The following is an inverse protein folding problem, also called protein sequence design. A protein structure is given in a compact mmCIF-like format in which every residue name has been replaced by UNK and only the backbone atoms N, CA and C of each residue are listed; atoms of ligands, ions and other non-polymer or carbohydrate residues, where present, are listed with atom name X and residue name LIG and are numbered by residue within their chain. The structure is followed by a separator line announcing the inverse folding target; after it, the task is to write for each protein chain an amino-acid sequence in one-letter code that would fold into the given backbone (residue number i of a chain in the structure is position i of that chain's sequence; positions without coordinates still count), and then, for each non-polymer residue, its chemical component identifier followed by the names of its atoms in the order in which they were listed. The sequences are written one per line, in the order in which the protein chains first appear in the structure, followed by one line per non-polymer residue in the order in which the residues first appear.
data_IF_336840039709
#
_entry.id   IF_336840039709
#
_cell.length_a   1.000
_cell.length_b   1.000
_cell.length_c   1.000
_cell.angle_alpha   90.00
_cell.angle_beta   90.00
_cell.angle_gamma   90.00
#
_symmetry.space_group_name_H-M   'P 1'
#
loop_
_entity.id
_entity.type
_entity.pdbx_description
1 polymer ?
#
# COMPACT_ATOMS: atom_id res chain seq x y z
N UNK A 1 5.63 3.46 25.75
CA UNK A 1 4.47 3.72 23.87
C UNK A 1 3.87 4.95 23.67
N UNK A 2 3.76 6.01 24.79
CA UNK A 2 3.56 7.20 25.33
C UNK A 2 4.28 7.92 23.75
N UNK A 3 5.49 7.82 23.46
CA UNK A 3 6.44 8.67 23.16
C UNK A 3 6.04 8.49 21.42
N UNK A 4 5.70 7.21 20.60
CA UNK A 4 5.66 7.05 19.90
C UNK A 4 4.14 7.67 19.06
N UNK A 5 3.13 7.73 20.19
CA UNK A 5 1.91 8.46 19.52
C UNK A 5 2.10 9.87 19.23
N UNK A 6 2.78 10.06 20.14
CA UNK A 6 3.33 11.97 19.97
C UNK A 6 3.79 12.21 18.80
N UNK A 7 5.15 11.41 18.68
CA UNK A 7 5.64 11.67 16.70
C UNK A 7 4.87 11.64 15.73
N UNK A 8 3.66 10.60 15.81
CA UNK A 8 3.16 10.05 14.81
C UNK A 8 1.97 11.51 14.37
N UNK A 9 1.52 12.46 15.52
CA UNK A 9 0.91 13.40 15.56
C UNK A 9 1.21 14.44 14.79
N UNK A 10 2.22 14.64 15.29
CA UNK A 10 3.43 16.27 14.49
C UNK A 10 3.38 15.45 13.11
N UNK A 11 4.00 14.07 12.61
CA UNK A 11 3.84 13.89 10.94
C UNK A 11 2.12 14.24 10.68
N UNK A 12 1.44 13.68 11.09
CA UNK A 12 0.08 13.89 10.37
C UNK A 12 -0.42 15.38 10.31
N UNK A 13 0.13 16.34 11.54
CA UNK A 13 -0.35 17.58 10.94
C UNK A 13 0.61 18.07 10.08
N UNK A 14 2.18 17.84 9.82
CA UNK A 14 3.09 18.43 8.68
C UNK A 14 2.47 17.71 7.42
N UNK A 15 1.60 16.71 7.20
CA UNK A 15 1.63 15.72 6.04
C UNK A 15 -0.07 16.56 5.74
N UNK A 16 -0.65 17.05 6.43
CA UNK A 16 -1.87 17.82 6.60
C UNK A 16 -1.68 19.29 5.47
N UNK A 17 -0.68 19.86 6.61
CA UNK A 17 0.49 21.06 6.29
C UNK A 17 0.42 21.52 5.31
N UNK A 18 1.22 20.35 4.57
CA UNK A 18 1.83 20.39 3.13
C UNK A 18 0.78 20.26 2.21
N UNK A 19 -0.27 19.62 2.80
CA UNK A 19 -1.50 19.62 1.70
C UNK A 19 -1.99 21.29 0.92
N UNK A 20 -1.60 22.02 2.08
CA UNK A 20 -2.16 23.95 1.66
C UNK A 20 -0.93 24.54 1.64
N UNK A 21 0.08 24.13 1.97
CA UNK A 21 1.11 25.17 1.39
C UNK A 21 2.10 25.08 0.62
N UNK A 22 1.61 24.25 -0.60
CA UNK A 22 2.17 24.16 -2.02
C UNK A 22 1.44 23.86 -2.47
N UNK A 23 0.33 23.91 -3.21
CA UNK A 23 -0.68 22.80 -3.55
C UNK A 23 -0.85 22.61 -5.18
N UNK A 24 -0.45 23.85 -5.97
CA UNK A 24 -0.14 23.91 -7.39
C UNK A 24 0.56 22.72 -8.09
N UNK A 25 1.88 22.35 -7.53
CA UNK A 25 2.75 21.62 -8.96
C UNK A 25 2.50 20.24 -8.03
N UNK A 26 2.26 20.05 -6.62
CA UNK A 26 1.64 18.78 -6.02
C UNK A 26 0.43 18.15 -6.76
N UNK A 27 -0.50 18.97 -6.72
CA UNK A 27 -1.84 18.68 -7.37
C UNK A 27 -1.77 17.89 -8.68
N UNK A 28 -0.81 18.84 -9.36
CA UNK A 28 -0.76 18.49 -11.01
C UNK A 28 0.24 17.42 -10.97
N UNK A 29 1.17 17.09 -10.40
CA UNK A 29 1.93 15.52 -10.31
C UNK A 29 1.05 14.19 -10.19
N UNK A 30 0.17 14.63 -8.91
CA UNK A 30 -1.24 13.53 -8.54
C UNK A 30 -1.96 13.34 -10.37
N UNK A 31 -2.66 14.78 -10.75
CA UNK A 31 -3.54 14.39 -11.56
C UNK A 31 -3.11 14.25 -12.87
N UNK A 32 -1.58 14.31 -13.17
CA UNK A 32 -0.89 13.97 -14.08
C UNK A 32 -0.44 12.24 -14.38
N UNK A 33 -0.65 11.86 -12.99
CA UNK A 33 0.13 10.55 -12.58
C UNK A 33 -1.26 9.83 -12.96
N UNK A 34 -1.31 8.77 -13.60
CA UNK A 34 -2.21 7.32 -13.71
C UNK A 34 -2.67 6.85 -12.26
N UNK A 35 -1.62 6.56 -11.27
CA UNK A 35 -1.75 6.26 -10.29
C UNK A 35 -2.35 7.31 -9.26
N UNK A 36 -2.22 8.82 -9.70
CA UNK A 36 -2.91 9.36 -8.50
C UNK A 36 -4.20 10.04 -9.08
N UNK A 37 -4.69 9.93 -10.38
CA UNK A 37 -5.93 9.79 -10.58
C UNK A 37 -6.39 8.52 -10.49
N UNK A 38 -6.14 7.31 -9.83
CA UNK A 38 -6.76 6.12 -9.78
C UNK A 38 -7.03 6.22 -8.08
N UNK A 39 -6.24 7.01 -7.36
CA UNK A 39 -6.65 7.22 -5.68
C UNK A 39 -7.33 8.36 -5.61
N UNK A 40 -7.41 9.71 -6.21
CA UNK A 40 -8.72 10.31 -6.38
C UNK A 40 -9.83 9.84 -6.47
N UNK A 41 -9.76 8.78 -7.94
CA UNK A 41 -11.41 8.11 -8.56
C UNK A 41 -12.02 7.07 -6.99
N UNK A 42 -10.67 6.53 -6.27
CA UNK A 42 -11.38 5.38 -5.25
C UNK A 42 -11.29 6.21 -4.27
N UNK A 43 -10.66 7.14 -4.17
CA UNK A 43 -11.26 8.04 -2.66
C UNK A 43 -12.91 8.78 -2.90
N UNK A 44 -13.27 9.20 -4.55
CA UNK A 44 -14.53 9.92 -4.64
C UNK A 44 -15.38 8.54 -5.05
N UNK A 45 -14.95 7.40 -5.48
CA UNK A 45 -15.91 6.29 -5.28
C UNK A 45 -16.55 5.78 -3.97
N UNK A 46 -15.28 5.89 -2.95
CA UNK A 46 -15.75 5.38 -1.19
C UNK A 46 -16.10 6.11 -0.97
N UNK A 47 -16.11 7.81 -0.97
CA UNK A 47 -17.18 8.53 -0.20
C UNK A 47 -18.62 8.16 -0.79
N UNK A 48 -18.97 8.19 -2.29
CA UNK A 48 -20.04 8.30 -2.68
C UNK A 48 -20.64 6.88 -2.22
N UNK A 49 -19.94 5.80 -2.12
CA UNK A 49 -20.25 4.45 -1.06
C UNK A 49 -20.81 4.39 -0.16
N UNK A 50 -20.24 5.06 0.78
CA UNK A 50 -20.57 5.63 2.64
C UNK A 50 -20.98 6.32 2.38
N UNK A 51 -21.69 7.23 1.47
CA UNK A 51 -23.01 8.18 1.57
C UNK A 51 -24.42 7.12 1.46
N UNK A 52 -24.34 6.55 -0.18
CA UNK A 52 -25.21 5.27 0.02
C UNK A 52 -25.35 4.18 0.99
N UNK A 53 -24.45 3.61 1.42
CA UNK A 53 -24.95 3.15 2.70
C UNK A 53 -25.48 3.92 3.70
N UNK A 54 -25.19 4.50 3.81
CA UNK A 54 -25.71 5.28 5.11
C UNK A 54 -27.27 5.99 4.50
N UNK A 55 -27.30 6.33 3.52
CA UNK A 55 -28.90 6.89 2.67
C UNK A 55 -30.07 5.47 2.87
N UNK A 56 -29.30 4.16 2.72
CA UNK A 56 -30.13 3.12 2.36
C UNK A 56 -30.70 2.68 3.97
N UNK A 57 -29.62 3.03 4.94
CA UNK A 57 -30.03 2.30 6.19
C UNK A 57 -30.48 3.66 6.90
N UNK A 58 -30.95 4.63 6.65
CA UNK A 58 -31.54 6.21 7.00
C UNK A 58 -33.11 6.39 6.61
N UNK A 59 -33.12 6.09 5.24
CA UNK A 59 -33.85 6.50 4.40
C UNK A 59 -34.50 5.58 3.65
N UNK A 60 -33.84 4.17 2.85
CA UNK A 60 -34.51 3.31 2.59
C UNK A 60 -34.00 3.79 0.97
N UNK A 61 -34.12 2.66 0.42
CA UNK A 61 -33.88 2.35 -1.19
C UNK A 61 -34.27 3.13 -2.49
N UNK A 62 -35.22 3.36 -1.94
CA UNK A 62 -36.11 4.13 -2.78
C UNK A 62 -36.38 5.61 -2.76
N UNK A 63 -34.92 6.73 -2.56
CA UNK A 63 -35.26 8.24 -2.00
C UNK A 63 -33.87 8.47 -3.12
N UNK A 64 -34.14 9.48 -3.44
CA UNK A 64 -34.01 10.01 -4.77
C UNK A 64 -32.12 10.46 -4.55
N UNK A 65 -31.99 10.73 -3.16
CA UNK A 65 -30.57 11.20 -2.82
C UNK A 65 -29.59 9.15 -2.74
N UNK A 66 -30.46 8.21 -2.17
CA UNK A 66 -30.15 6.74 -2.34
C UNK A 66 -29.58 6.89 -3.32
N UNK A 67 -30.81 6.79 -4.83
CA UNK A 67 -30.32 6.46 -6.10
C UNK A 67 -29.35 7.38 -6.74
N UNK A 68 -29.49 8.70 -6.56
CA UNK A 68 -28.39 9.66 -7.10
C UNK A 68 -26.68 8.98 -5.97
N UNK A 69 -26.74 9.03 -5.40
CA UNK A 69 -25.54 8.19 -4.72
C UNK A 69 -24.52 7.27 -5.26
N UNK A 70 -25.70 6.24 -5.30
CA UNK A 70 -25.28 5.10 -5.94
C UNK A 70 -24.94 4.67 -7.91
N UNK A 71 -25.75 5.41 -8.08
CA UNK A 71 -25.16 6.37 -9.82
C UNK A 71 -23.93 6.44 -9.46
N UNK A 72 -23.52 7.75 -8.53
CA UNK A 72 -22.10 8.03 -9.04
C UNK A 72 -21.60 7.57 -8.35
N UNK A 73 -21.52 6.32 -7.07
CA UNK A 73 -20.36 5.02 -6.89
C UNK A 73 -20.07 3.88 -7.96
N UNK A 74 -21.36 4.01 -8.81
CA UNK A 74 -21.24 3.07 -10.09
C UNK A 74 -20.38 3.95 -11.21
N UNK A 75 -20.56 5.22 -11.55
CA UNK A 75 -19.78 5.48 -12.32
C UNK A 75 -18.89 6.12 -12.41
N UNK A 76 -18.16 6.12 -11.03
CA UNK A 76 -17.13 6.37 -10.18
C UNK A 76 -16.28 4.64 -10.07
N UNK A 77 -17.12 4.07 -10.30
CA UNK A 77 -16.49 2.48 -10.10
C UNK A 77 -15.68 1.69 -12.05
N UNK A 78 -16.89 2.24 -12.46
CA UNK A 78 -17.10 2.04 -13.70
C UNK A 78 -15.55 2.86 -14.34
N UNK A 79 -15.40 4.26 -14.23
CA UNK A 79 -14.18 5.24 -14.68
C UNK A 79 -12.71 4.60 -14.14
N UNK A 80 -13.10 4.11 -12.77
CA UNK A 80 -11.76 3.54 -12.15
C UNK A 80 -11.35 2.16 -12.61
N UNK A 81 -12.15 1.43 -13.23
CA UNK A 81 -12.01 0.04 -13.88
C UNK A 81 -10.78 0.56 -15.73
N UNK A 82 -11.53 1.64 -16.05
CA UNK A 82 -10.66 1.82 -17.18
C UNK A 82 -8.89 2.28 -17.13
N UNK A 83 -8.98 3.63 -15.30
CA UNK A 83 -7.77 3.53 -15.01
C UNK A 83 -6.67 2.41 -14.60
N UNK A 84 -7.59 1.75 -13.73
CA UNK A 84 -6.73 0.55 -13.33
C UNK A 84 -6.41 -0.33 -14.59
N UNK A 85 -6.72 -0.75 -15.57
CA UNK A 85 -6.58 -1.41 -16.46
C UNK A 85 -5.29 -1.18 -17.59
N UNK A 86 -4.89 0.59 -17.28
CA UNK A 86 -3.71 1.03 -17.89
C UNK A 86 -2.56 1.02 -16.69
N UNK A 87 -3.24 1.16 -15.29
CA UNK A 87 -2.22 1.01 -13.99
C UNK A 87 -1.51 -0.39 -14.18
N UNK A 88 -2.70 -2.05 -14.85
CA UNK A 88 -1.98 -2.95 -14.54
C UNK A 88 -1.01 -2.91 -15.84
N UNK A 89 -1.21 -2.91 -16.63
CA UNK A 89 0.21 -2.89 -18.00
C UNK A 89 1.22 -2.01 -17.55
N UNK A 90 1.19 -0.35 -17.41
CA UNK A 90 2.26 0.19 -17.33
C UNK A 90 2.66 0.44 -15.94
N UNK A 91 2.06 -0.24 -15.07
CA UNK A 91 2.52 0.20 -13.33
C UNK A 91 2.85 -1.56 -12.93
N UNK A 92 1.67 -2.36 -12.81
CA UNK A 92 1.51 -3.71 -12.05
C UNK A 92 2.66 -4.39 -12.71
N UNK A 93 2.43 -4.74 -14.06
CA UNK A 93 3.20 -6.05 -14.43
C UNK A 93 4.48 -5.70 -14.60
N UNK A 94 5.47 -4.46 -14.69
CA UNK A 94 6.79 -4.31 -14.56
C UNK A 94 6.89 -4.47 -12.87
N UNK A 95 6.34 -3.78 -11.78
CA UNK A 95 6.58 -3.70 -10.70
C UNK A 95 6.66 -5.05 -9.81
N UNK A 96 5.69 -6.03 -10.87
CA UNK A 96 5.49 -7.53 -9.94
C UNK A 96 6.87 -8.28 -10.73
N UNK A 97 7.19 -7.88 -12.19
CA UNK A 97 8.56 -9.10 -12.36
C UNK A 97 9.63 -8.44 -11.57
N UNK A 98 10.21 -6.88 -11.45
CA UNK A 98 10.85 -6.62 -10.24
C UNK A 98 10.74 -6.96 -9.25
N UNK A 99 9.61 -7.38 -8.15
CA UNK A 99 9.22 -7.98 -7.53
C UNK A 99 10.23 -9.37 -7.22
N UNK A 100 9.63 -10.48 -8.56
CA UNK A 100 9.73 -11.78 -8.26
C UNK A 100 12.02 -11.58 -8.61
N UNK A 101 12.46 -10.83 -9.28
CA UNK A 101 13.65 -10.65 -9.61
C UNK A 101 14.33 -9.83 -8.53
N UNK A 102 13.82 -9.46 -7.19
CA UNK A 102 14.33 -9.10 -6.35
C UNK A 102 14.10 -10.27 -4.80
N UNK A 103 12.92 -10.78 -5.12
CA UNK A 103 12.68 -11.70 -4.32
C UNK A 103 14.09 -13.27 -4.62
N UNK A 104 14.63 -13.55 -5.68
CA UNK A 104 14.93 -14.30 -6.38
C UNK A 104 16.78 -13.71 -5.83
N UNK A 105 17.22 -12.41 -6.23
CA UNK A 105 18.45 -12.09 -5.27
C UNK A 105 18.58 -12.01 -4.19
N UNK A 106 17.20 -11.71 -3.67
CA UNK A 106 17.71 -12.18 -1.81
C UNK A 106 17.72 -12.86 -1.41
N UNK A 107 17.22 -14.04 -1.76
CA UNK A 107 16.92 -15.58 -1.93
C UNK A 107 18.60 -16.06 -1.76
N UNK A 108 19.00 -15.71 -2.80
CA UNK A 108 20.07 -16.90 -3.28
C UNK A 108 21.43 -15.40 -2.42
N UNK A 109 21.19 -14.16 -2.24
CA UNK A 109 22.05 -13.70 -0.74
C UNK A 109 21.99 -14.57 0.23
N UNK A 110 20.88 -14.85 0.75
CA UNK A 110 20.71 -15.29 1.83
C UNK A 110 21.51 -16.99 1.91
N UNK A 111 21.38 -17.55 0.44
CA UNK A 111 21.95 -18.94 0.68
C UNK A 111 23.76 -19.02 0.66
N UNK A 112 23.98 -17.88 0.10
CA UNK A 112 25.85 -17.80 -0.47
C UNK A 112 26.10 -16.92 0.31
N UNK A 113 26.45 -17.52 1.83
CA UNK A 113 27.51 -16.98 3.27
C UNK A 113 28.31 -16.40 2.54
N UNK A 114 28.39 -14.65 2.45
CA UNK A 114 30.16 -14.67 2.08
C UNK A 114 31.08 -14.93 3.23
N UNK A 115 31.90 -15.49 2.93
CA UNK A 115 33.28 -16.53 3.40
C UNK A 115 33.85 -15.90 4.69
N UNK A 116 33.78 -14.13 4.54
CA UNK A 116 34.59 -13.25 5.22
C UNK A 116 34.00 -12.72 6.37
N UNK A 117 32.66 -13.28 6.50
CA UNK A 117 31.90 -12.83 8.00
C UNK A 117 32.32 -13.45 9.10
N UNK A 118 32.31 -12.60 10.48
CA UNK A 118 32.50 -13.24 11.80
C UNK A 118 30.75 -14.49 11.53
N UNK A 119 30.83 -15.14 12.24
CA UNK A 119 29.26 -16.52 12.45
C UNK A 119 27.94 -15.62 13.12
N UNK A 120 28.10 -14.28 13.92
CA UNK A 120 26.98 -13.52 14.48
C UNK A 120 26.40 -12.76 13.60
N UNK A 121 27.36 -12.53 12.80
CA UNK A 121 26.64 -11.05 11.99
C UNK A 121 26.22 -11.84 10.51
N UNK A 122 26.74 -12.87 9.96
CA UNK A 122 26.08 -13.98 9.20
C UNK A 122 24.57 -14.31 9.02
N UNK A 123 24.24 -14.71 10.65
CA UNK A 123 23.24 -14.98 10.81
C UNK A 123 22.00 -13.95 10.46
N UNK A 124 22.66 -12.89 11.55
CA UNK A 124 21.56 -11.55 10.99
C UNK A 124 21.32 -11.37 9.49
N UNK A 125 22.10 -11.08 8.82
CA UNK A 125 22.24 -11.23 7.76
C UNK A 125 21.73 -11.81 6.55
N UNK A 126 21.58 -12.83 6.92
CA UNK A 126 20.65 -14.40 5.81
C UNK A 126 18.81 -13.98 6.70
N UNK A 127 18.99 -13.92 8.01
CA UNK A 127 17.51 -13.91 8.23
C UNK A 127 17.35 -11.96 7.95
N UNK A 128 17.96 -11.06 7.52
CA UNK A 128 17.14 -9.83 6.97
C UNK A 128 16.59 -10.03 5.52
N UNK A 129 17.95 -10.60 4.78
CA UNK A 129 17.94 -11.23 3.39
C UNK A 129 16.52 -12.27 3.08
N UNK A 130 16.20 -13.17 4.03
CA UNK A 130 14.85 -13.81 4.22
C UNK A 130 13.93 -13.29 4.40
N UNK A 131 13.91 -12.04 4.95
CA UNK A 131 12.66 -11.10 5.08
C UNK A 131 11.87 -10.49 4.08
N UNK A 132 13.62 -10.29 3.65
CA UNK A 132 13.20 -9.10 1.82
C UNK A 132 12.54 -9.95 1.19
N UNK A 133 12.78 -11.31 1.05
CA UNK A 133 12.52 -12.22 -0.06
C UNK A 133 11.38 -12.39 0.06
N UNK A 134 10.83 -12.23 1.42
CA UNK A 134 9.24 -12.48 1.95
C UNK A 134 8.23 -11.74 1.78
N UNK A 135 8.67 -10.20 2.11
CA UNK A 135 8.33 -9.38 1.54
C UNK A 135 7.86 -8.86 0.29
N UNK A 136 9.08 -9.52 -0.38
CA UNK A 136 9.18 -9.45 -1.92
C UNK A 136 8.08 -10.24 -2.74
N UNK A 137 8.13 -11.23 -2.32
CA UNK A 137 7.29 -12.59 -2.49
C UNK A 137 5.71 -12.34 -2.42
N UNK A 138 5.02 -11.16 -1.43
CA UNK A 138 3.98 -10.61 -0.68
C UNK A 138 3.75 -10.02 -1.51
N UNK A 139 4.75 -8.83 -2.51
CA UNK A 139 4.72 -7.95 -3.42
C UNK A 139 4.35 -8.50 -4.54
N UNK A 140 4.75 -9.60 -4.74
CA UNK A 140 4.86 -10.53 -6.53
C UNK A 140 3.17 -11.28 -6.22
N UNK A 141 2.91 -11.55 -5.17
CA UNK A 141 1.00 -12.28 -4.99
C UNK A 141 0.45 -10.81 -5.33
N UNK A 142 0.85 -9.40 -4.28
CA UNK A 142 -0.20 -8.57 -4.64
C UNK A 142 -0.11 -8.11 -5.82
N UNK A 143 1.10 -7.84 -6.95
CA UNK A 143 0.55 -7.89 -8.24
C UNK A 143 0.11 -8.66 -9.55
N UNK A 144 0.29 -9.40 -8.66
CA UNK A 144 -0.40 -10.77 -9.77
C UNK A 144 -2.09 -10.63 -9.64
N UNK A 145 -2.85 -10.99 -8.54
CA UNK A 145 -3.94 -10.39 -7.81
C UNK A 145 -4.42 -9.17 -8.40
N UNK A 146 -3.66 -8.28 -8.54
CA UNK A 146 -4.31 -7.02 -9.13
C UNK A 146 -4.28 -7.17 -10.40
N UNK A 147 -3.22 -7.60 -11.51
CA UNK A 147 -3.67 -7.98 -12.75
C UNK A 147 -4.47 -8.91 -12.80
N UNK A 148 -4.58 -10.27 -12.02
CA UNK A 148 -6.00 -11.19 -12.59
C UNK A 148 -6.86 -10.01 -12.37
N UNK A 149 -7.33 -9.15 -11.16
CA UNK A 149 -8.27 -8.65 -11.08
C UNK A 149 -8.87 -7.40 -11.87
N UNK A 150 -8.03 -6.58 -12.43
CA UNK A 150 -8.03 -5.17 -12.70
C UNK A 150 -7.55 -5.58 -14.70
N UNK A 151 -6.58 -6.36 -14.81
CA UNK A 151 -5.90 -6.80 -16.02
C UNK A 151 -7.19 -7.82 -17.05
N UNK A 152 -7.66 -8.48 -16.10
CA UNK A 152 -8.39 -9.77 -16.85
C UNK A 152 -10.03 -9.39 -16.41
N UNK A 153 -10.21 -9.85 -15.17
CA UNK A 153 -11.91 -9.54 -14.59
C UNK A 153 -12.31 -8.52 -15.18
N UNK A 154 -12.37 -7.86 -14.39
CA UNK A 154 -12.83 -6.33 -14.50
C UNK A 154 -13.08 -5.91 -15.66
N UNK A 155 -12.53 -5.74 -16.68
CA UNK A 155 -12.36 -5.32 -17.73
C UNK A 155 -13.32 -6.46 -18.27
N UNK A 156 -13.87 -7.57 -18.54
CA UNK A 156 -14.08 -8.90 -19.04
C UNK A 156 -16.04 -8.49 -18.60
N UNK A 157 -15.76 -8.30 -16.84
CA UNK A 157 -17.22 -7.79 -16.69
C UNK A 157 -17.79 -6.13 -17.03
N UNK A 158 -16.67 -5.32 -17.34
CA UNK A 158 -17.08 -4.47 -17.92
C UNK A 158 -18.16 -4.41 -19.06
N UNK A 159 -16.99 -4.80 -19.84
CA UNK A 159 -17.05 -5.19 -21.43
C UNK A 159 -18.37 -5.95 -22.10
N UNK A 160 -19.00 -6.87 -21.25
CA UNK A 160 -20.02 -7.93 -21.23
C UNK A 160 -21.23 -6.54 -20.51
N UNK A 161 -21.25 -5.85 -19.58
CA UNK A 161 -22.33 -4.62 -18.91
C UNK A 161 -22.19 -3.77 -20.78
N UNK A 162 -21.49 -3.44 -20.99
CA UNK A 162 -21.60 -2.54 -22.68
C UNK A 162 -22.38 -3.36 -23.53
N UNK A 163 -22.21 -4.43 -23.78
CA UNK A 163 -22.98 -5.09 -24.81
C UNK A 163 -24.42 -5.16 -25.06
N UNK A 164 -24.87 -4.79 -25.98
CA UNK A 164 -26.35 -4.95 -26.50
C UNK A 164 -26.93 -6.70 -25.53
N UNK A 165 -26.24 -7.68 -26.16
CA UNK A 165 -26.48 -9.04 -25.86
C UNK A 165 -25.20 -9.37 -24.73
N UNK A 166 -25.78 -9.68 -23.65
CA UNK A 166 -23.98 -10.02 -22.46
C UNK A 166 -23.68 -11.71 -23.08
N UNK A 167 -22.31 -11.57 -23.49
CA UNK A 167 -21.95 -12.89 -23.82
C UNK A 167 -21.79 -13.75 -22.10
N UNK A 168 -22.00 -13.20 -21.08
CA UNK A 168 -21.72 -13.91 -20.04
C UNK A 168 -23.40 -13.94 -19.08
N UNK A 169 -23.30 -15.61 -18.77
CA UNK A 169 -24.41 -15.85 -17.75
C UNK A 169 -24.89 -15.21 -16.87
N UNK A 170 -25.34 -15.12 -16.38
CA UNK A 170 -25.85 -14.31 -14.78
C UNK A 170 -25.19 -14.93 -13.62
N UNK A 171 -24.79 -16.70 -13.75
CA UNK A 171 -24.34 -17.07 -12.75
C UNK A 171 -22.53 -16.97 -13.19
N UNK A 172 -22.46 -16.89 -14.37
CA UNK A 172 -20.71 -16.73 -14.63
C UNK A 172 -20.18 -15.16 -14.00
N UNK A 173 -21.02 -14.35 -14.34
CA UNK A 173 -20.85 -13.01 -13.97
C UNK A 173 -20.94 -13.03 -12.24
N UNK A 174 -21.96 -13.09 -11.83
CA UNK A 174 -21.79 -13.33 -9.97
C UNK A 174 -20.66 -14.08 -9.59
N UNK A 175 -20.03 -14.95 -10.28
CA UNK A 175 -19.24 -16.11 -10.17
C UNK A 175 -17.45 -15.17 -10.29
N UNK A 176 -17.63 -14.66 -10.81
CA UNK A 176 -16.41 -13.66 -11.40
C UNK A 176 -16.34 -12.35 -10.49
N UNK A 177 -17.47 -12.03 -10.23
CA UNK A 177 -17.65 -11.09 -9.08
C UNK A 177 -17.61 -11.25 -7.59
N UNK A 178 -17.48 -12.37 -7.22
CA UNK A 178 -17.32 -12.86 -6.09
C UNK A 178 -15.71 -13.51 -6.02
N UNK A 179 -15.52 -14.29 -7.19
CA UNK A 179 -14.19 -14.31 -7.00
C UNK A 179 -13.35 -12.77 -6.63
N UNK A 180 -13.62 -12.00 -7.97
CA UNK A 180 -12.90 -10.67 -7.10
C UNK A 180 -12.52 -9.95 -5.70
N UNK A 181 -13.78 -10.41 -5.36
CA UNK A 181 -13.68 -10.19 -3.69
C UNK A 181 -12.39 -10.84 -3.22
N UNK A 182 -12.65 -12.41 -2.96
CA UNK A 182 -11.57 -13.44 -2.56
C UNK A 182 -9.82 -12.80 -3.13
N UNK A 183 -9.82 -12.86 -4.14
CA UNK A 183 -8.57 -12.12 -4.80
C UNK A 183 -8.27 -11.32 -4.26
N UNK A 184 -9.36 -10.25 -3.93
CA UNK A 184 -8.36 -8.49 -3.36
C UNK A 184 -8.24 -8.89 -1.97
N UNK A 185 -9.06 -9.17 -1.31
CA UNK A 185 -8.99 -9.91 0.21
C UNK A 185 -7.53 -10.76 0.34
N UNK A 186 -7.14 -11.49 -0.35
CA UNK A 186 -5.95 -12.26 -0.56
C UNK A 186 -4.56 -11.56 -0.78
N UNK A 187 -4.84 -10.28 -1.89
CA UNK A 187 -3.95 -9.23 -2.29
C UNK A 187 -3.69 -8.56 -1.06
N UNK A 188 -5.24 -7.62 -0.49
CA UNK A 188 -4.87 -6.73 1.27
C UNK A 188 -4.27 -7.92 2.28
N UNK A 189 -3.90 -8.77 2.49
CA UNK A 189 -3.41 -9.91 3.24
C UNK A 189 -2.17 -9.98 3.53
N UNK A 190 -1.69 -10.06 2.16
CA UNK A 190 -0.13 -10.42 1.57
C UNK A 190 0.18 -8.97 1.69
N UNK A 191 -0.28 -7.96 1.25
CA UNK A 191 0.25 -6.41 1.35
C UNK A 191 0.42 -6.24 2.96
N UNK A 192 -0.18 -6.48 4.22
CA UNK A 192 -0.24 -6.45 5.67
C UNK A 192 0.84 -7.20 5.55
N UNK A 193 0.91 -8.57 5.28
CA UNK A 193 1.77 -9.42 5.92
C UNK A 193 3.33 -8.73 5.21
N UNK A 194 3.56 -8.34 3.95
CA UNK A 194 5.13 -7.87 3.39
C UNK A 194 4.89 -6.60 3.90
N UNK A 195 4.10 -5.71 4.28
CA UNK A 195 4.68 -4.04 4.52
C UNK A 195 4.98 -4.31 6.59
N UNK A 196 4.49 -5.40 7.22
CA UNK A 196 5.16 -6.18 8.40
C UNK A 196 6.49 -6.60 8.23
N UNK A 197 6.78 -7.33 6.98
CA UNK A 197 8.16 -7.78 7.14
C UNK A 197 9.02 -7.02 6.28
N UNK A 198 9.14 -5.70 5.63
CA UNK A 198 9.39 -4.64 5.29
C UNK A 198 9.92 -3.80 6.35
N UNK A 199 9.07 -3.60 7.45
CA UNK A 199 9.49 -2.66 8.64
C UNK A 199 10.03 -3.66 9.33
N UNK A 200 10.64 -5.06 9.67
CA UNK A 200 11.29 -5.16 10.51
C UNK A 200 12.51 -5.40 9.79
N UNK A 201 12.75 -5.75 8.37
CA UNK A 201 13.89 -5.91 7.45
C UNK A 201 14.93 -4.97 7.54
N UNK A 202 14.05 -3.54 7.22
CA UNK A 202 14.75 -1.91 7.08
C UNK A 202 14.94 -1.63 9.17
N UNK A 203 14.30 -1.96 9.46
CA UNK A 203 15.02 -1.61 11.16
C UNK A 203 16.28 -2.74 11.74
N UNK A 204 16.11 -3.88 11.27
CA UNK A 204 18.00 -4.52 10.96
C UNK A 204 19.10 -3.93 10.43
N UNK A 205 18.57 -3.81 9.31
CA UNK A 205 19.58 -2.98 8.34
C UNK A 205 19.59 -1.55 8.79
N UNK A 206 19.01 -0.86 9.06
CA UNK A 206 19.53 0.75 10.18
C UNK A 206 20.32 0.14 10.77
N UNK A 207 20.16 -1.07 11.86
CA UNK A 207 20.90 -0.98 13.41
C UNK A 207 21.94 -2.09 12.84
N UNK A 208 22.35 -2.69 11.16
CA UNK A 208 23.90 -2.87 10.80
C UNK A 208 24.60 -1.72 10.21
N UNK A 209 24.42 -0.78 9.54
CA UNK A 209 24.45 0.26 8.63
C UNK A 209 24.98 1.26 10.18
N UNK A 210 23.82 1.71 11.02
CA UNK A 210 25.00 2.46 11.92
C UNK A 210 25.74 1.55 12.98
N UNK A 211 26.04 -0.08 13.07
CA UNK A 211 26.90 -0.94 13.42
C UNK A 211 28.55 -0.59 12.79
N UNK A 212 28.37 -0.71 11.11
CA UNK A 212 29.01 0.03 10.19
C UNK A 212 30.00 1.26 10.23
N UNK A 213 29.29 2.12 10.95
CA UNK A 213 29.57 3.78 10.81
C UNK A 213 30.32 3.66 12.04
N UNK A 214 29.67 2.97 13.58
CA UNK A 214 30.49 3.47 14.36
C UNK A 214 32.09 2.45 14.57
N UNK A 215 32.17 1.13 13.48
CA UNK A 215 33.38 0.49 13.78
C UNK A 215 34.38 0.82 12.87
N UNK A 216 33.93 2.37 11.83
CA UNK A 216 34.99 2.94 11.61
C UNK A 216 35.24 2.48 10.10
N UNK A 217 34.35 1.78 9.75
CA UNK A 217 34.47 1.19 7.81
C UNK A 217 34.22 2.45 7.16
N UNK A 218 33.42 3.15 7.53
CA UNK A 218 33.98 4.61 6.62
C UNK A 218 34.87 5.37 6.73
N UNK A 219 35.23 5.27 7.77
CA UNK A 219 36.67 6.29 7.88
C UNK A 219 37.96 6.18 6.57
N UNK A 220 38.07 5.43 5.66
CA UNK A 220 39.31 4.90 4.65
C UNK A 220 38.47 5.96 3.72
N UNK A 221 37.65 6.62 3.85
CA UNK A 221 37.18 7.31 2.44
C UNK A 221 36.95 8.86 2.86
N UNK A 222 37.11 8.96 4.72
CA UNK A 222 37.27 10.78 4.97
C UNK A 222 38.77 11.18 5.42
N UNK A 223 39.86 10.41 5.05
CA UNK A 223 40.78 11.10 5.43
C UNK A 223 41.47 11.88 6.37
N UNK A 224 39.97 12.17 7.46
CA UNK A 224 40.39 13.34 8.68
C UNK A 224 41.27 13.03 9.36
N UNK A 225 42.19 13.40 10.15
CA UNK A 225 43.57 13.55 10.31
C UNK A 225 43.12 14.03 12.35
N UNK A 226 42.00 14.18 12.56
CA UNK A 226 41.73 14.48 13.72
C UNK A 226 40.16 13.79 14.49
N UNK A 227 40.85 13.30 15.59
CA UNK A 227 39.55 12.25 16.13
C UNK A 227 38.33 12.76 16.49
N UNK A 228 38.62 13.96 17.54
CA UNK A 228 37.05 15.04 17.50
C UNK A 228 36.23 15.10 16.55
N UNK A 229 36.50 15.35 15.27
CA UNK A 229 36.27 15.60 14.41
C UNK A 229 35.35 14.18 13.61
N UNK A 230 36.12 13.78 13.76
CA UNK A 230 35.25 12.08 13.57
C UNK A 230 34.11 11.64 13.86
N UNK A 231 34.58 11.67 14.89
CA UNK A 231 33.08 11.51 16.02
C UNK A 231 32.10 12.27 16.19
N UNK A 232 32.16 13.47 15.73
CA UNK A 232 31.00 14.44 15.20
C UNK A 232 30.38 13.87 13.61
N UNK A 233 31.43 13.93 13.14
CA UNK A 233 30.59 13.44 11.54
C UNK A 233 30.51 12.22 12.01
N UNK A 234 30.73 10.81 12.00
CA UNK A 234 29.81 9.89 12.47
C UNK A 234 28.54 9.69 13.31
N UNK A 235 28.55 10.62 14.27
CA UNK A 235 27.16 11.03 14.87
C UNK A 235 26.11 12.00 13.98
N UNK A 236 26.80 12.46 13.29
CA UNK A 236 26.02 12.83 11.93
C UNK A 236 25.55 12.00 10.98
N UNK A 237 26.35 11.52 10.40
CA UNK A 237 25.74 10.36 9.66
C UNK A 237 25.17 8.94 10.61
N UNK A 238 25.30 8.64 11.15
CA UNK A 238 24.48 7.84 12.00
C UNK A 238 23.11 8.35 12.12
N UNK A 239 22.88 9.63 12.73
CA UNK A 239 21.49 10.48 12.96
C UNK A 239 20.96 10.46 11.21
N UNK A 240 21.42 10.79 10.17
CA UNK A 240 20.84 10.88 9.28
C UNK A 240 20.43 9.71 8.40
N UNK A 241 20.85 8.80 8.66
CA UNK A 241 20.94 7.05 8.59
C UNK A 241 19.32 6.74 9.27
N UNK A 242 19.52 7.09 10.40
CA UNK A 242 18.16 7.08 11.21
C UNK A 242 17.22 7.56 11.01
N UNK A 243 17.27 9.12 10.46
CA UNK A 243 16.37 9.71 10.21
C UNK A 243 15.49 9.04 8.46
N UNK A 244 16.84 8.62 7.53
CA UNK A 244 16.18 7.76 6.66
C UNK A 244 14.90 6.24 6.65
N UNK A 245 15.65 6.07 7.69
CA UNK A 245 15.06 4.57 8.07
C UNK A 245 13.97 4.86 8.86
N UNK A 246 13.39 5.86 9.75
CA UNK A 246 12.46 6.67 10.43
C UNK A 246 11.42 6.49 9.21
N UNK A 247 11.93 7.24 7.94
CA UNK A 247 10.69 7.85 7.36
C UNK A 247 10.13 6.58 6.30
N UNK A 248 11.04 5.65 5.83
CA UNK A 248 10.68 4.31 5.09
C UNK A 248 9.89 3.32 5.63
N UNK A 249 10.29 3.37 7.03
CA UNK A 249 9.88 2.64 8.48
C UNK A 249 8.19 3.47 8.33
N UNK A 250 8.02 5.19 8.46
CA UNK A 250 6.72 5.43 8.40
C UNK A 250 5.64 5.39 7.58
N UNK A 251 6.68 5.18 5.93
CA UNK A 251 5.53 4.88 4.93
C UNK A 251 5.29 3.22 4.74
N UNK A 252 5.86 2.26 5.52
CA UNK A 252 5.75 0.99 5.38
C UNK A 252 4.51 0.73 6.24
N UNK A 253 4.71 1.90 7.57
CA UNK A 253 3.54 1.58 8.52
C UNK A 253 1.66 2.48 7.78
N UNK A 254 1.86 3.39 6.95
CA UNK A 254 0.79 3.97 6.19
C UNK A 254 0.66 3.03 5.30
N UNK A 255 1.42 2.27 4.62
CA UNK A 255 0.71 1.04 3.84
C UNK A 255 0.13 -0.25 4.40
N UNK A 256 0.86 -0.61 5.82
CA UNK A 256 0.25 -1.49 6.44
C UNK A 256 -1.24 -1.21 6.98
N UNK A 257 -1.74 0.09 7.37
CA UNK A 257 -2.84 0.62 8.09
C UNK A 257 -4.07 0.46 6.55
N UNK A 258 -3.18 1.44 5.66
CA UNK A 258 -4.25 1.25 4.68
C UNK A 258 -4.95 0.06 4.41
N UNK A 259 -3.86 -0.95 4.27
CA UNK A 259 -4.04 -2.53 3.59
C UNK A 259 -5.01 -3.24 4.63
N UNK A 260 -4.29 -2.90 6.02
CA UNK A 260 -5.15 -3.41 7.05
C UNK A 260 -6.88 -2.90 6.53
N UNK A 261 -7.13 -1.54 7.01
CA UNK A 261 -8.50 -1.18 6.54
C UNK A 261 -9.36 -1.68 5.64
N UNK A 262 -8.75 -1.98 4.32
CA UNK A 262 -9.20 -2.52 3.00
C UNK A 262 -9.15 -4.07 3.33
N UNK A 263 -8.72 -4.56 4.05
CA UNK A 263 -8.61 -6.47 4.21
C UNK A 263 -10.09 -6.80 5.39
N UNK A 264 -10.14 -5.46 6.41
CA UNK A 264 -11.08 -5.52 7.12
C UNK A 264 -12.41 -4.81 6.51
N UNK A 265 -12.98 -4.41 5.37
CA UNK A 265 -13.40 -3.95 4.65
C UNK A 265 -14.21 -5.23 3.89
N UNK A 266 -13.19 -6.12 3.43
CA UNK A 266 -13.38 -7.20 2.76
C UNK A 266 -14.01 -8.49 3.47
N UNK A 267 -13.49 -8.61 4.94
CA UNK A 267 -14.06 -9.18 5.41
C UNK A 267 -15.59 -8.55 5.85
N UNK A 268 -15.82 -7.52 5.87
CA UNK A 268 -17.38 -7.00 6.33
C UNK A 268 -18.51 -7.59 5.03
N UNK A 269 -17.51 -7.44 3.53
CA UNK A 269 -18.42 -8.06 2.94
C UNK A 269 -18.65 -9.18 2.34
N UNK A 270 -17.33 -10.05 2.62
CA UNK A 270 -17.36 -11.14 2.73
C UNK A 270 -17.73 -12.41 2.99
N UNK A 271 -18.10 -11.95 4.39
CA UNK A 271 -17.92 -12.70 5.78
C UNK A 271 -19.34 -12.28 6.64
N UNK A 272 -20.62 -13.62 6.44
CA UNK A 272 -21.85 -13.42 7.22
C UNK A 272 -21.62 -13.20 8.67
N UNK A 273 -21.34 -11.68 8.68
CA UNK A 273 -21.08 -11.23 10.11
C UNK A 273 -22.74 -11.39 10.96
N UNK A 274 -22.97 -11.63 12.65
CA UNK A 274 -24.30 -11.78 13.25
C UNK A 274 -24.54 -10.54 13.03
N UNK A 275 -24.50 -8.91 12.44
CA UNK A 275 -24.60 -7.97 12.28
C UNK A 275 -25.95 -7.24 11.63
N UNK A 276 -26.51 -6.50 11.31
CA UNK A 276 -27.53 -6.48 9.83
C UNK A 276 -26.81 -5.90 8.85
N UNK A 277 -27.08 -6.00 7.79
CA UNK A 277 -26.92 -6.04 6.55
C UNK A 277 -26.29 -4.35 6.30
N UNK A 278 -27.43 -2.84 6.65
CA UNK A 278 -27.01 -1.82 6.38
C UNK A 278 -25.91 -1.79 7.31
N UNK A 279 -25.13 -2.27 9.02
CA UNK A 279 -24.42 -2.13 9.30
C UNK A 279 -23.14 -2.34 8.90
N UNK A 280 -23.23 -3.25 8.45
CA UNK A 280 -21.86 -4.39 7.49
C UNK A 280 -21.60 -3.28 6.80
N UNK A 281 -22.76 -2.72 5.70
CA UNK A 281 -22.36 -1.97 4.24
C UNK A 281 -21.39 -1.01 4.74
N UNK A 282 -22.38 -0.11 5.97
CA UNK A 282 -21.67 1.38 6.43
C UNK A 282 -20.08 1.19 7.08
N UNK A 283 -19.85 0.02 7.83
CA UNK A 283 -18.61 -0.03 8.58
C UNK A 283 -17.90 -0.64 7.47
N UNK A 284 -18.03 -1.51 6.27
CA UNK A 284 -17.34 -1.42 5.39
C UNK A 284 -16.96 -0.59 4.74
N UNK A 285 -17.67 0.05 4.00
CA UNK A 285 -18.12 1.61 3.52
C UNK A 285 -16.92 2.60 4.05
N UNK A 286 -16.69 2.93 5.21
CA UNK A 286 -16.64 3.47 6.20
C UNK A 286 -14.69 3.55 6.03
N UNK A 287 -14.45 1.86 6.52
CA UNK A 287 -12.66 1.44 6.20
C UNK A 287 -12.37 1.57 4.71
N UNK A 288 -12.93 1.16 3.90
CA UNK A 288 -12.99 1.67 2.32
C UNK A 288 -12.57 2.89 2.54
N UNK A 289 -12.80 4.15 2.97
CA UNK A 289 -12.84 5.39 2.50
C UNK A 289 -11.71 5.59 3.26
N UNK A 290 -11.42 5.15 4.53
CA UNK A 290 -10.37 5.89 5.47
C UNK A 290 -8.85 5.33 4.69
N UNK A 291 -8.79 4.20 4.49
CA UNK A 291 -7.91 3.58 3.40
C UNK A 291 -7.58 4.08 2.14
N UNK A 292 -8.55 4.42 1.09
CA UNK A 292 -8.13 5.31 0.41
C UNK A 292 -8.15 6.91 1.01
N UNK A 293 -8.38 7.34 1.46
CA UNK A 293 -7.77 8.65 2.04
C UNK A 293 -6.74 8.60 2.74
N UNK A 294 -5.64 7.63 3.60
CA UNK A 294 -4.95 7.03 3.81
C UNK A 294 -3.58 7.10 2.35
N UNK A 295 -4.28 6.08 1.88
CA UNK A 295 -3.64 5.64 0.35
C UNK A 295 -3.21 7.30 -0.83
N UNK A 296 -4.23 8.15 -0.19
CA UNK A 296 -3.63 9.27 -1.16
C UNK A 296 -3.15 10.43 -0.35
N UNK A 297 -3.39 10.37 1.09
CA UNK A 297 -2.59 11.32 1.43
C UNK A 297 -0.78 10.99 1.52
N UNK A 298 -0.93 9.19 1.33
CA UNK A 298 1.15 8.84 1.35
C UNK A 298 1.34 9.04 0.18
N UNK A 299 0.22 9.28 -0.87
CA UNK A 299 0.49 9.55 -2.50
C UNK A 299 1.10 10.82 -2.44
N UNK A 300 0.42 11.41 -1.96
CA UNK A 300 0.55 13.04 -1.55
C UNK A 300 1.70 13.44 -1.26
N UNK A 301 2.32 13.10 -0.40
CA UNK A 301 3.65 12.92 0.37
C UNK A 301 4.34 12.61 0.02
N UNK A 302 4.67 11.85 -1.54
CA UNK A 302 5.95 11.32 -1.86
C UNK A 302 5.98 12.07 -3.25
N UNK A 303 4.81 12.58 -3.67
CA UNK A 303 4.80 13.56 -4.93
C UNK A 303 5.51 15.10 -4.69
#
# INVERSE_FOLDING_TARGET
MASICGRLGVGTSEAFRSLFTRPGNKLARVVNSAKGVDKLAKTAKSAAELTASILEHTEGTGTDSFVTASKVAKGLGDARTVIALGNAFNGSLPATVQSARSCFAHLQAARKPEEKRPNVLMKEVCVTHGRRAAADACAMIGGVTYLTTFGAIRPVLFVNKLLAKPFLSSQAKNGLGSSVGYIMAANHAASVVGAGLNISAERADCDERCKRILNGEADEVLGANNDLGKESVRQREIAGEKSRSLTRIKYSILTMIEKFLECVADLFKLVPLPITQGIRAIVAAGCTLSAAIIGLCTFWSKA
#
